data_IF_091787860111
#
_entry.id   IF_091787860111
#
_cell.length_a   1.000
_cell.length_b   1.000
_cell.length_c   1.000
_cell.angle_alpha   90.00
_cell.angle_beta   90.00
_cell.angle_gamma   90.00
#
_symmetry.space_group_name_H-M   'P 1'
#
loop_
_entity.id
_entity.type
_entity.pdbx_description
1 polymer ?
#
# COMPACT_ATOMS: atom_id res chain seq x y z
N UNK A 1 -15.71 -16.72 -4.30
CA UNK A 1 -14.50 -17.25 -4.53
C UNK A 1 -13.35 -16.04 -3.88
N UNK A 2 -13.50 -14.90 -4.99
CA UNK A 2 -12.62 -13.76 -4.83
C UNK A 2 -12.66 -13.26 -3.40
N UNK A 3 -14.12 -13.02 -3.16
CA UNK A 3 -14.62 -11.80 -1.90
C UNK A 3 -13.75 -12.99 -0.70
N UNK A 4 -13.88 -14.58 -1.00
CA UNK A 4 -13.38 -15.10 0.30
C UNK A 4 -11.79 -14.97 0.69
N UNK A 5 -11.19 -14.79 -0.56
CA UNK A 5 -9.51 -14.28 -0.67
C UNK A 5 -9.22 -13.17 0.25
N UNK A 6 -9.85 -12.08 -0.53
CA UNK A 6 -9.74 -10.79 0.19
C UNK A 6 -10.63 -10.42 1.37
N UNK A 7 -11.45 -11.51 1.71
CA UNK A 7 -12.10 -11.65 3.39
C UNK A 7 -10.81 -11.87 4.33
N UNK A 8 -9.70 -12.82 4.24
CA UNK A 8 -9.01 -13.67 4.56
C UNK A 8 -7.84 -12.39 4.72
N UNK A 9 -7.39 -11.54 3.37
CA UNK A 9 -6.53 -10.69 3.46
C UNK A 9 -6.73 -9.58 4.84
N UNK A 10 -8.10 -9.25 4.67
CA UNK A 10 -8.66 -8.06 5.33
C UNK A 10 -8.59 -8.52 7.27
N UNK A 11 -8.77 -9.79 6.73
CA UNK A 11 -8.83 -10.64 8.44
C UNK A 11 -6.97 -10.51 8.94
N UNK A 12 -6.11 -10.65 8.31
CA UNK A 12 -5.09 -10.50 8.58
C UNK A 12 -4.14 -9.82 8.97
N UNK A 13 -4.28 -8.62 8.15
CA UNK A 13 -4.32 -7.50 8.37
C UNK A 13 -4.63 -6.50 9.36
N UNK A 14 -5.94 -6.72 9.94
CA UNK A 14 -6.58 -6.75 11.00
C UNK A 14 -6.50 -6.97 12.53
N UNK A 15 -6.13 -8.51 12.00
CA UNK A 15 -5.49 -9.09 13.45
C UNK A 15 -3.86 -8.84 13.68
N UNK A 16 -3.15 -8.74 12.34
CA UNK A 16 -1.86 -8.56 12.89
C UNK A 16 -1.06 -7.49 12.50
N UNK A 17 -1.67 -6.52 11.88
CA UNK A 17 -1.10 -5.20 11.43
C UNK A 17 -1.43 -4.22 12.97
N UNK A 18 0.00 -3.82 13.64
CA UNK A 18 -1.02 -3.00 14.73
C UNK A 18 -0.12 -1.40 14.57
N UNK A 19 -0.98 -0.94 15.29
CA UNK A 19 -0.57 0.75 15.23
C UNK A 19 0.92 1.36 15.94
N UNK A 20 1.56 0.56 16.79
CA UNK A 20 2.91 0.00 17.00
C UNK A 20 4.11 0.02 15.79
N UNK A 21 3.70 -0.29 14.92
CA UNK A 21 4.22 -0.77 13.84
C UNK A 21 4.60 -0.06 13.40
N UNK A 22 3.36 1.21 12.95
CA UNK A 22 4.10 2.39 12.18
C UNK A 22 4.24 3.88 12.92
N UNK A 23 3.70 3.63 14.14
CA UNK A 23 4.18 4.78 15.09
C UNK A 23 4.29 4.40 16.08
N UNK A 24 5.60 4.07 16.48
CA UNK A 24 6.47 3.53 17.77
C UNK A 24 6.55 4.71 18.72
N UNK A 25 6.73 4.32 20.13
CA UNK A 25 6.29 5.07 21.37
C UNK A 25 8.16 5.90 20.68
N UNK A 26 8.73 4.66 20.31
CA UNK A 26 10.59 5.00 20.48
C UNK A 26 10.58 4.66 19.00
N UNK A 27 11.32 5.92 18.54
CA UNK A 27 11.92 5.54 17.18
C UNK A 27 13.39 5.12 17.29
N UNK A 28 13.48 3.31 16.26
CA UNK A 28 15.12 3.28 15.98
C UNK A 28 14.71 2.58 14.70
N UNK A 29 15.24 3.78 13.90
CA UNK A 29 15.41 3.81 12.37
C UNK A 29 16.58 2.69 11.96
N UNK A 30 17.24 2.07 12.95
CA UNK A 30 18.42 1.06 12.57
C UNK A 30 17.63 -0.51 12.41
N UNK A 31 16.50 -0.45 12.92
CA UNK A 31 16.05 -1.94 12.89
C UNK A 31 14.74 -1.79 12.56
N UNK A 32 14.76 -1.38 11.26
CA UNK A 32 13.19 -1.56 9.99
C UNK A 32 13.35 -2.97 9.70
N UNK A 33 12.25 -3.52 10.07
CA UNK A 33 12.69 -4.99 9.31
C UNK A 33 11.90 -5.13 8.08
N UNK A 34 12.45 -6.20 7.17
CA UNK A 34 12.15 -5.87 5.48
C UNK A 34 10.82 -5.72 5.10
N UNK A 35 10.21 -6.37 6.29
CA UNK A 35 8.24 -6.19 6.10
C UNK A 35 7.91 -5.80 7.03
N UNK A 36 6.64 -5.82 7.59
CA UNK A 36 5.80 -6.25 8.91
C UNK A 36 5.65 -7.99 8.85
N UNK A 37 5.04 -8.35 9.99
CA UNK A 37 4.33 -9.30 10.19
C UNK A 37 3.08 -9.79 9.34
N UNK A 38 2.39 -8.82 9.08
CA UNK A 38 1.19 -8.37 8.55
C UNK A 38 1.54 -8.78 6.77
N UNK A 39 2.10 -8.17 6.27
CA UNK A 39 2.56 -8.12 4.84
C UNK A 39 3.22 -9.26 4.36
N UNK A 40 3.99 -9.80 5.72
CA UNK A 40 4.67 -11.04 5.06
C UNK A 40 3.46 -12.51 4.85
N UNK A 41 3.11 -12.14 5.65
CA UNK A 41 1.59 -13.69 5.71
C UNK A 41 0.47 -13.29 4.44
N UNK A 42 0.66 -12.12 4.39
CA UNK A 42 -0.70 -11.42 3.18
C UNK A 42 0.10 -12.27 1.87
N UNK A 43 1.44 -11.53 1.85
CA UNK A 43 1.80 -12.44 0.80
C UNK A 43 2.21 -13.38 0.37
N UNK A 44 2.48 -14.31 1.51
CA UNK A 44 2.41 -15.94 1.08
C UNK A 44 0.76 -16.35 0.95
N UNK A 45 0.39 -15.91 1.43
CA UNK A 45 -1.47 -16.45 1.36
C UNK A 45 -1.25 -15.95 -0.06
N UNK A 46 -1.07 -14.32 -0.75
CA UNK A 46 -2.28 -14.11 -2.09
C UNK A 46 -1.17 -14.95 -3.07
N UNK A 47 0.29 -15.22 -2.75
CA UNK A 47 1.05 -15.91 -3.92
C UNK A 47 0.02 -17.20 -4.18
N UNK A 48 0.11 -18.30 -3.07
CA UNK A 48 -0.40 -19.12 -3.04
C UNK A 48 -2.15 -19.47 -4.03
N UNK A 49 -2.58 -17.88 -3.54
CA UNK A 49 -4.45 -18.52 -4.29
C UNK A 49 -3.91 -18.46 -6.07
N UNK A 50 -2.71 -17.28 -5.80
CA UNK A 50 -2.33 -17.32 -7.63
C UNK A 50 -2.09 -18.09 -8.13
N UNK A 51 -1.24 -19.12 -7.40
CA UNK A 51 -1.01 -20.45 -8.04
C UNK A 51 -1.62 -21.22 -8.38
N UNK A 52 -2.95 -21.48 -7.13
CA UNK A 52 -3.78 -22.43 -7.61
C UNK A 52 -4.92 -21.78 -8.67
N UNK A 53 -5.04 -20.41 -8.81
CA UNK A 53 -5.80 -20.00 -9.81
C UNK A 53 -5.31 -21.06 -11.37
N UNK A 54 -3.94 -20.03 -11.20
CA UNK A 54 -2.94 -20.84 -12.72
C UNK A 54 -3.00 -22.27 -13.27
N UNK A 55 -3.38 -22.52 -11.38
CA UNK A 55 -3.49 -24.08 -12.22
C UNK A 55 -4.81 -25.01 -12.45
N UNK A 56 -5.81 -23.64 -12.68
CA UNK A 56 -7.26 -24.02 -12.81
C UNK A 56 -8.22 -23.64 -13.84
N UNK A 57 -7.15 -22.41 -14.14
CA UNK A 57 -7.45 -20.85 -15.63
C UNK A 57 -5.98 -20.85 -15.74
N UNK A 58 -6.91 -20.53 -17.27
CA UNK A 58 -5.63 -20.27 -19.06
C UNK A 58 -6.38 -19.51 -19.72
N UNK A 59 -5.20 -18.63 -20.42
CA UNK A 59 -5.91 -17.10 -21.44
C UNK A 59 -6.08 -16.07 -20.61
N UNK A 60 -7.71 -15.44 -21.35
CA UNK A 60 -8.34 -14.65 -21.07
C UNK A 60 -9.06 -14.29 -19.76
N UNK A 61 -9.54 -16.14 -19.30
CA UNK A 61 -10.13 -16.23 -18.30
C UNK A 61 -9.41 -15.73 -17.31
N UNK A 62 -8.06 -16.53 -16.89
CA UNK A 62 -7.17 -16.43 -16.09
C UNK A 62 -6.66 -14.89 -15.91
N UNK A 63 -6.31 -13.97 -17.35
CA UNK A 63 -6.37 -12.51 -17.30
C UNK A 63 -7.29 -11.54 -16.39
N UNK A 64 -8.61 -11.59 -16.68
CA UNK A 64 -9.75 -11.09 -16.23
C UNK A 64 -9.67 -11.51 -14.55
N UNK A 65 -9.67 -12.79 -14.07
CA UNK A 65 -9.76 -12.96 -12.86
C UNK A 65 -8.50 -12.93 -12.23
N UNK A 66 -7.32 -12.87 -12.57
CA UNK A 66 -6.16 -12.11 -11.61
C UNK A 66 -6.25 -10.50 -11.88
N UNK A 67 -7.04 -10.09 -12.48
CA UNK A 67 -7.00 -8.36 -12.68
C UNK A 67 -7.95 -8.28 -11.67
N UNK A 68 -8.94 -8.55 -11.63
CA UNK A 68 -9.77 -8.58 -10.99
C UNK A 68 -9.75 -9.04 -9.49
N UNK A 69 -8.83 -9.91 -9.11
CA UNK A 69 -8.17 -9.94 -7.82
C UNK A 69 -7.28 -8.83 -6.97
N UNK A 70 -6.43 -8.65 -8.00
CA UNK A 70 -5.60 -7.45 -7.88
C UNK A 70 -5.93 -6.49 -7.66
N UNK A 71 -7.19 -5.78 -8.12
CA UNK A 71 -7.53 -4.65 -8.22
C UNK A 71 -8.66 -4.64 -6.20
N UNK A 72 -8.77 -5.72 -5.86
CA UNK A 72 -9.77 -5.77 -4.99
C UNK A 72 -8.63 -6.07 -3.80
N UNK A 73 -7.44 -6.63 -3.98
CA UNK A 73 -6.22 -6.88 -2.68
C UNK A 73 -5.55 -5.04 -3.20
N UNK A 74 -5.17 -4.74 -4.03
CA UNK A 74 -4.91 -3.27 -4.20
C UNK A 74 -5.35 -2.41 -3.01
N UNK A 75 -7.18 -2.06 -3.36
CA UNK A 75 -8.39 -1.65 -2.60
C UNK A 75 -8.06 -1.86 -0.95
N UNK A 76 -7.64 -3.83 -0.79
CA UNK A 76 -8.02 -4.04 0.86
C UNK A 76 -6.55 -3.31 1.50
N UNK A 77 -5.38 -3.80 1.02
CA UNK A 77 -4.34 -2.40 1.21
C UNK A 77 -4.39 -0.78 1.73
N UNK A 78 -5.16 -0.27 0.44
CA UNK A 78 -5.13 1.26 0.66
C UNK A 78 -6.47 1.06 1.92
N UNK A 79 -7.80 0.58 1.68
CA UNK A 79 -8.25 0.54 2.98
C UNK A 79 -7.75 0.02 4.33
N UNK A 80 -6.33 -0.50 4.39
CA UNK A 80 -6.01 -0.68 5.55
C UNK A 80 -5.13 0.47 6.04
N UNK A 81 -4.63 1.21 5.05
CA UNK A 81 -3.22 2.12 5.31
C UNK A 81 -3.93 3.42 6.04
N UNK A 82 -5.30 3.82 5.36
CA UNK A 82 -6.39 4.84 6.32
C UNK A 82 -6.55 4.29 7.61
N UNK A 83 -6.21 3.55 8.29
CA UNK A 83 -6.34 2.64 9.67
C UNK A 83 -5.27 3.58 10.39
N UNK A 84 -4.36 4.10 10.45
CA UNK A 84 -2.81 4.17 10.63
C UNK A 84 -3.04 5.75 10.69
N UNK A 85 -2.14 5.76 11.22
CA UNK A 85 -1.15 6.92 11.46
C UNK A 85 0.37 6.86 11.44
N UNK A 86 1.25 7.49 10.38
CA UNK A 86 2.55 7.17 9.87
C UNK A 86 3.86 8.25 10.83
N UNK A 87 4.44 7.63 11.69
CA UNK A 87 5.73 8.66 11.98
C UNK A 87 6.80 8.09 10.86
N UNK A 88 7.59 8.64 10.48
CA UNK A 88 9.08 8.68 9.59
C UNK A 88 9.28 7.23 9.49
N UNK A 89 9.65 6.56 11.18
CA UNK A 89 9.83 4.93 10.84
C UNK A 89 8.73 4.36 10.48
N UNK A 90 7.72 5.04 10.80
CA UNK A 90 6.32 3.79 10.42
C UNK A 90 6.33 4.02 9.05
N UNK A 91 6.52 4.90 8.15
CA UNK A 91 6.29 5.00 7.16
C UNK A 91 7.37 4.36 5.95
N UNK A 92 8.43 4.03 6.56
CA UNK A 92 9.85 3.29 6.11
C UNK A 92 9.12 2.14 5.66
N UNK A 93 8.76 1.49 7.09
CA UNK A 93 8.07 -0.07 6.98
C UNK A 93 7.50 0.21 6.24
N UNK A 94 6.17 0.99 5.91
CA UNK A 94 4.99 0.36 5.03
C UNK A 94 5.59 0.68 3.40
N UNK A 95 6.42 1.29 3.30
CA UNK A 95 7.06 1.51 1.80
C UNK A 95 8.08 0.23 1.86
N UNK A 96 8.35 -0.41 2.99
CA UNK A 96 8.91 -2.14 2.67
C UNK A 96 7.96 -2.81 2.52
N UNK A 97 6.41 -2.89 2.80
CA UNK A 97 5.54 -4.18 3.13
C UNK A 97 4.88 -3.43 1.25
N UNK A 98 5.10 -2.20 0.59
CA UNK A 98 4.07 -1.77 -0.93
C UNK A 98 5.11 -2.79 -1.65
N UNK A 99 6.92 -2.57 -1.29
CA UNK A 99 7.66 -3.39 -2.00
C UNK A 99 7.55 -4.74 -2.35
N UNK A 100 7.00 -5.46 -1.23
CA UNK A 100 6.51 -7.02 -1.26
C UNK A 100 5.14 -7.04 -2.24
N UNK A 101 4.21 -6.30 -1.66
CA UNK A 101 3.53 -6.16 -2.36
C UNK A 101 3.31 -6.01 -4.15
N UNK A 102 3.81 -5.27 -3.92
CA UNK A 102 4.02 -5.10 -5.61
C UNK A 102 4.94 -6.04 -6.31
N UNK A 103 5.88 -6.64 -5.63
CA UNK A 103 6.52 -8.28 -6.36
C UNK A 103 4.72 -9.45 -6.13
N UNK A 104 3.95 -9.35 -5.41
CA UNK A 104 2.77 -10.18 -5.93
C UNK A 104 2.64 -10.28 -6.93
N UNK A 105 1.77 -8.66 -7.72
CA UNK A 105 1.27 -8.67 -8.36
C UNK A 105 2.28 -8.80 -9.78
N UNK A 106 3.72 -8.10 -9.73
CA UNK A 106 4.62 -7.83 -10.65
C UNK A 106 4.79 -9.28 -11.48
N UNK A 107 4.20 -10.37 -10.91
CA UNK A 107 4.61 -11.93 -11.58
C UNK A 107 3.42 -12.03 -12.17
N UNK A 108 2.36 -10.96 -12.04
CA UNK A 108 1.17 -11.43 -13.13
C UNK A 108 0.73 -10.72 -14.31
N UNK A 109 1.83 -10.04 -14.95
CA UNK A 109 2.30 -9.47 -16.38
C UNK A 109 1.26 -8.79 -16.79
N UNK A 110 0.34 -7.85 -15.36
CA UNK A 110 -0.58 -7.10 -15.93
C UNK A 110 -0.25 -5.55 -15.93
N UNK A 111 0.43 -4.62 -17.01
CA UNK A 111 0.48 -3.35 -17.06
C UNK A 111 -0.44 -2.49 -16.28
N UNK A 112 -1.42 -2.25 -16.38
CA UNK A 112 -2.60 -1.20 -15.56
C UNK A 112 -2.36 -1.52 -13.95
N UNK A 113 -2.03 -3.02 -13.67
CA UNK A 113 -2.17 -3.21 -11.98
C UNK A 113 -0.51 -2.51 -11.47
N UNK A 114 0.41 -3.06 -12.12
CA UNK A 114 1.49 -2.20 -11.93
C UNK A 114 1.72 -0.98 -11.77
N UNK A 115 1.14 -0.48 -12.69
CA UNK A 115 1.19 1.73 -12.14
C UNK A 115 0.09 1.53 -11.52
N UNK A 116 -0.95 0.94 -11.28
CA UNK A 116 -1.71 0.74 -10.08
C UNK A 116 -1.14 0.31 -8.54
N UNK A 117 -0.29 0.24 -8.50
CA UNK A 117 0.63 -0.33 -7.56
C UNK A 117 1.85 1.08 -7.29
N UNK A 118 2.26 1.40 -8.25
CA UNK A 118 3.51 2.34 -8.44
C UNK A 118 2.92 3.74 -8.34
N UNK A 119 1.54 4.09 -8.50
CA UNK A 119 0.58 5.31 -7.90
C UNK A 119 0.84 4.73 -6.24
N UNK A 120 0.51 4.19 -5.50
CA UNK A 120 0.06 3.75 -4.65
C UNK A 120 1.57 3.79 -3.59
N UNK A 121 2.84 3.21 -4.21
CA UNK A 121 4.26 3.60 -3.81
C UNK A 121 4.18 4.80 -3.73
N UNK A 122 4.16 6.06 -4.85
CA UNK A 122 4.03 7.20 -4.51
C UNK A 122 3.05 8.07 -3.51
N UNK A 123 2.12 7.65 -3.68
CA UNK A 123 1.01 7.78 -2.49
C UNK A 123 1.83 7.78 -0.88
N UNK A 124 2.13 6.11 -0.63
CA UNK A 124 3.09 6.28 0.60
C UNK A 124 4.35 6.95 0.52
N UNK A 125 5.07 7.61 -0.59
CA UNK A 125 6.28 8.25 -0.43
C UNK A 125 5.81 9.99 0.61
N UNK A 126 5.04 10.32 -0.06
CA UNK A 126 4.58 11.63 0.42
C UNK A 126 4.23 11.82 2.27
N UNK A 127 4.24 10.09 3.00
CA UNK A 127 4.39 10.24 4.43
C UNK A 127 5.61 10.08 5.26
N UNK A 128 6.68 10.22 3.99
CA UNK A 128 8.30 10.40 4.52
C UNK A 128 9.40 11.52 3.71
N UNK A 129 8.22 12.13 2.82
CA UNK A 129 9.20 13.17 2.30
C UNK A 129 8.63 14.22 3.17
N UNK A 130 10.35 15.18 3.20
CA UNK A 130 10.35 16.33 4.13
C UNK A 130 9.12 17.28 3.96
N UNK A 131 8.80 18.44 4.42
CA UNK A 131 7.38 19.14 4.38
C UNK A 131 7.94 20.05 3.07
N UNK A 132 9.49 20.38 2.77
CA UNK A 132 9.74 21.29 2.12
C UNK A 132 9.80 20.94 0.73
N UNK A 133 9.59 19.67 0.57
CA UNK A 133 9.80 18.64 -0.58
C UNK A 133 8.02 18.31 -0.77
N UNK A 134 7.26 18.59 0.02
CA UNK A 134 5.50 17.72 0.05
C UNK A 134 4.78 18.33 -1.32
N UNK A 135 4.98 19.60 -1.71
CA UNK A 135 4.26 20.36 -2.68
C UNK A 135 4.35 19.48 -4.01
N UNK A 136 5.88 19.42 -3.80
CA UNK A 136 5.98 19.33 -5.36
C UNK A 136 6.12 16.88 -5.34
N UNK A 137 6.12 16.68 -4.51
CA UNK A 137 5.75 15.57 -4.58
C UNK A 137 4.54 14.89 -4.85
N UNK A 138 3.76 15.85 -4.20
CA UNK A 138 1.73 15.83 -4.67
C UNK A 138 1.89 16.19 -6.31
N UNK A 139 2.33 16.87 -6.72
CA UNK A 139 2.52 17.30 -8.09
C UNK A 139 3.48 15.90 -8.95
N UNK A 140 3.93 14.94 -8.70
CA UNK A 140 4.64 14.30 -8.98
C UNK A 140 4.01 13.54 -10.36
N UNK A 141 4.60 13.10 -11.47
CA UNK A 141 3.69 12.75 -12.70
C UNK A 141 3.53 11.05 -12.47
N UNK A 142 3.61 10.44 -11.58
CA UNK A 142 3.18 8.70 -10.54
C UNK A 142 1.42 8.97 -10.22
N UNK A 143 1.45 10.52 -10.03
CA UNK A 143 0.28 11.13 -9.06
C UNK A 143 -0.63 12.18 -9.85
N UNK A 144 -0.76 12.14 -11.49
CA UNK A 144 -1.14 12.83 -12.07
C UNK A 144 -2.60 12.33 -12.37
N UNK A 145 -3.17 10.62 -12.52
CA UNK A 145 -4.03 10.43 -12.25
C UNK A 145 -4.51 9.89 -11.38
N UNK A 146 -4.01 10.44 -10.19
CA UNK A 146 -4.41 10.31 -8.84
C UNK A 146 -5.99 11.39 -8.41
N UNK A 147 -6.66 11.27 -7.75
CA UNK A 147 -7.84 12.40 -7.48
C UNK A 147 -7.39 13.19 -6.29
N UNK A 148 -6.79 14.69 -6.37
CA UNK A 148 -6.53 15.42 -5.72
C UNK A 148 -6.93 15.23 -4.03
N UNK A 149 -8.32 14.10 -3.69
CA UNK A 149 -8.89 13.93 -2.49
C UNK A 149 -8.23 12.93 -1.91
N UNK A 150 -7.34 11.92 -2.57
CA UNK A 150 -7.10 10.61 -2.30
C UNK A 150 -5.61 11.33 -1.73
N UNK A 151 -4.80 12.02 -2.53
CA UNK A 151 -3.20 12.63 -2.12
C UNK A 151 -3.56 13.65 -1.07
N UNK A 152 -4.46 14.46 -0.81
CA UNK A 152 -4.94 15.17 0.55
C UNK A 152 -4.64 13.88 1.80
N UNK A 153 -5.70 12.81 1.46
CA UNK A 153 -6.02 11.97 2.46
C UNK A 153 -4.98 11.28 2.85
N UNK A 154 -4.04 11.01 2.03
CA UNK A 154 -2.67 10.26 2.06
C UNK A 154 -1.70 11.45 3.05
N UNK A 155 -1.55 12.56 2.50
CA UNK A 155 -0.89 13.69 3.21
C UNK A 155 -1.40 13.78 5.08
N UNK A 156 -2.84 13.47 5.03
CA UNK A 156 -3.60 13.55 6.40
C UNK A 156 -3.19 12.48 6.85
N UNK A 157 -2.26 11.12 6.78
CA UNK A 157 -2.10 10.32 7.56
C UNK A 157 -1.22 10.31 8.30
N UNK A 158 -0.17 11.60 8.24
CA UNK A 158 1.34 11.91 8.15
C UNK A 158 1.12 11.94 10.53
N UNK A 159 1.98 11.65 10.94
CA UNK A 159 1.71 12.02 12.41
C UNK A 159 2.25 13.34 12.72
N UNK A 160 2.95 14.22 12.08
CA UNK A 160 3.17 15.60 12.10
C UNK A 160 2.11 16.53 11.50
N UNK A 161 1.32 16.32 10.41
CA UNK A 161 0.36 16.86 9.72
C UNK A 161 -0.56 17.99 10.59
N UNK A 162 -0.98 17.95 11.53
CA UNK A 162 -1.48 18.55 12.69
C UNK A 162 -0.14 19.62 13.03
N UNK A 163 0.83 19.28 13.65
CA UNK A 163 1.84 20.05 14.16
C UNK A 163 2.13 21.21 13.17
N UNK A 164 2.81 20.79 11.74
CA UNK A 164 3.80 20.94 10.41
C UNK A 164 2.65 22.03 10.20
N UNK A 165 1.28 22.26 10.19
CA UNK A 165 0.33 23.14 9.66
C UNK A 165 0.14 23.11 7.98
N UNK A 166 0.38 21.97 7.77
CA UNK A 166 0.63 21.19 6.70
C UNK A 166 -0.86 21.42 5.63
N UNK A 167 -1.15 22.58 5.05
CA UNK A 167 -2.00 23.02 4.10
C UNK A 167 -1.50 23.15 2.43
N UNK A 168 -1.91 22.20 2.30
CA UNK A 168 -1.84 21.18 0.82
C UNK A 168 -2.87 22.09 0.09
N UNK A 169 -2.62 23.68 -0.74
CA UNK A 169 -3.68 23.89 -1.28
C UNK A 169 -3.39 23.49 -3.30
N UNK A 170 -4.11 23.10 -3.74
CA UNK A 170 -4.05 22.88 -5.02
C UNK A 170 -4.71 24.10 -6.08
N UNK A 171 -3.18 24.75 -6.17
CA UNK A 171 -4.19 25.54 -7.26
C UNK A 171 -4.41 25.16 -8.67
#
# INVERSE_FOLDING_TARGET
MLSTMIAQVKSVLSSEQKKADFKPEVENVSEIPLCSHACSMVCKYMNKQIDLIRDCLDGGNLEVVLTELSLRFHRAIVDNIYQFQYSSQGAMLLLCDIGEYRKVVTGLELPFVSKLFEALNALCNLLIVSPDNLASACCSGMLGDVERTVVVGFVQLRADYKTAKLNIDFQ
#
